data_IF_022163886985
#
_entry.id   IF_022163886985
#
_cell.length_a   1.000
_cell.length_b   1.000
_cell.length_c   1.000
_cell.angle_alpha   90.00
_cell.angle_beta   90.00
_cell.angle_gamma   90.00
#
_symmetry.space_group_name_H-M   'P 1'
#
loop_
_entity.id
_entity.type
_entity.pdbx_description
1 polymer ?
#
# COMPACT_ATOMS: atom_id res chain seq x y z
N UNK A 1 10.82 55.03 -11.81
CA UNK A 1 9.71 55.90 -11.95
C UNK A 1 8.24 55.09 -11.85
N UNK A 2 7.84 55.19 -10.71
CA UNK A 2 6.15 55.71 -11.21
C UNK A 2 4.90 54.78 -11.72
N UNK A 3 3.70 54.49 -11.21
CA UNK A 3 3.23 54.34 -9.39
C UNK A 3 2.35 53.22 -10.44
N UNK A 4 2.03 52.31 -9.23
CA UNK A 4 1.20 52.91 -8.12
C UNK A 4 -0.39 53.12 -8.45
N UNK A 5 -0.93 52.45 -7.22
CA UNK A 5 -2.80 52.68 -7.13
C UNK A 5 -3.78 52.27 -8.00
N UNK A 6 -5.11 51.72 -7.64
CA UNK A 6 -5.69 51.42 -6.34
C UNK A 6 -6.86 50.63 -6.91
N UNK A 7 -7.41 49.99 -6.29
CA UNK A 7 -8.38 49.81 -4.78
C UNK A 7 -9.69 50.23 -5.56
N UNK A 8 -10.82 49.11 -5.26
CA UNK A 8 -12.42 49.84 -4.78
C UNK A 8 -12.62 48.48 -4.56
N UNK A 9 -13.29 48.91 -3.20
CA UNK A 9 -14.52 47.84 -2.92
C UNK A 9 -15.86 47.98 -3.16
N UNK A 10 -16.71 46.90 -2.74
CA UNK A 10 -18.05 47.31 -3.17
C UNK A 10 -18.79 46.30 -2.49
N UNK A 11 -18.97 46.74 -0.68
CA UNK A 11 -20.11 45.73 0.04
C UNK A 11 -21.79 46.21 -0.59
N UNK A 12 -22.22 45.57 -0.90
CA UNK A 12 -24.16 45.28 -0.15
C UNK A 12 -24.68 43.78 -0.35
N UNK A 13 -25.13 43.40 0.06
CA UNK A 13 -26.37 43.32 1.29
C UNK A 13 -27.47 42.02 0.52
N UNK A 14 -27.21 41.04 1.94
CA UNK A 14 -28.95 40.63 2.12
C UNK A 14 -30.25 40.47 1.01
N UNK A 15 -30.75 38.89 1.46
CA UNK A 15 -31.90 38.70 0.97
C UNK A 15 -31.76 37.00 1.32
N UNK A 16 -32.74 37.41 2.62
CA UNK A 16 -33.20 35.76 3.67
C UNK A 16 -34.23 35.69 2.50
N UNK A 17 -34.78 34.09 2.41
CA UNK A 17 -35.92 33.84 1.79
C UNK A 17 -35.68 32.04 2.38
N UNK A 18 -36.83 31.99 3.42
CA UNK A 18 -36.94 30.49 3.90
C UNK A 18 -38.14 30.01 2.83
N UNK A 19 -37.73 28.74 2.77
CA UNK A 19 -38.42 27.60 1.88
C UNK A 19 -38.62 26.79 2.44
N UNK A 20 -38.67 26.07 3.87
CA UNK A 20 -39.21 24.62 4.60
C UNK A 20 -39.40 23.67 2.63
N UNK A 21 -38.83 22.81 2.72
CA UNK A 21 -39.15 20.84 2.10
C UNK A 21 -38.26 19.99 2.61
N UNK A 22 -39.07 19.41 3.22
CA UNK A 22 -38.72 17.66 3.84
C UNK A 22 -38.56 17.19 2.64
N UNK A 23 -37.84 16.39 2.19
CA UNK A 23 -37.53 15.59 1.60
C UNK A 23 -36.23 14.46 1.67
N UNK A 24 -36.10 13.48 2.22
CA UNK A 24 -35.56 12.81 3.03
C UNK A 24 -35.26 11.60 2.19
N UNK A 25 -34.25 12.21 0.90
CA UNK A 25 -33.27 11.12 0.10
C UNK A 25 -32.47 10.65 0.99
N UNK A 26 -32.53 9.19 1.40
CA UNK A 26 -31.53 8.07 1.92
C UNK A 26 -30.36 7.87 0.05
N UNK A 27 -29.44 8.99 0.02
CA UNK A 27 -28.57 8.38 -0.25
C UNK A 27 -27.84 7.52 -0.23
N UNK A 28 -27.95 6.37 -0.07
CA UNK A 28 -27.19 5.20 0.11
C UNK A 28 -25.81 5.52 -1.04
N UNK A 29 -24.88 6.25 -0.56
CA UNK A 29 -23.50 5.93 -0.80
C UNK A 29 -23.12 5.04 0.10
N UNK A 30 -22.98 4.12 -1.27
CA UNK A 30 -21.95 3.01 -0.94
C UNK A 30 -20.60 3.42 -1.39
N UNK A 31 -20.08 4.51 -0.45
CA UNK A 31 -18.18 4.23 0.07
C UNK A 31 -17.58 2.99 -0.55
N UNK A 32 -17.07 3.14 -1.56
CA UNK A 32 -15.95 2.40 -2.39
C UNK A 32 -14.66 2.08 -1.18
N UNK A 33 -14.78 0.92 -1.15
CA UNK A 33 -13.94 0.53 -0.39
C UNK A 33 -12.46 1.43 -0.59
N UNK A 34 -12.01 1.88 -1.74
CA UNK A 34 -10.91 2.34 -2.06
C UNK A 34 -10.81 4.20 -1.94
N UNK A 35 -11.59 4.46 -1.46
CA UNK A 35 -11.74 5.45 -0.24
C UNK A 35 -10.67 5.73 1.07
N UNK A 36 -11.01 3.83 1.37
CA UNK A 36 -10.46 4.27 3.05
C UNK A 36 -8.98 3.67 2.49
N UNK A 37 -8.07 3.67 1.36
CA UNK A 37 -6.70 3.67 1.76
C UNK A 37 -5.97 4.73 1.06
N UNK A 38 -6.82 5.65 0.30
CA UNK A 38 -6.03 6.70 -0.15
C UNK A 38 -6.49 8.05 0.10
N UNK A 39 -7.24 7.85 1.22
CA UNK A 39 -8.24 9.51 1.84
C UNK A 39 -7.56 9.83 3.14
N UNK A 40 -8.01 11.23 3.50
CA UNK A 40 -8.41 11.70 4.61
C UNK A 40 -9.14 10.93 5.64
N UNK A 41 -9.90 10.28 5.51
CA UNK A 41 -10.99 9.34 5.95
C UNK A 41 -9.79 8.06 6.56
N UNK A 42 -8.87 7.67 6.42
CA UNK A 42 -7.43 6.90 7.06
C UNK A 42 -7.68 7.12 8.06
N UNK A 43 -6.51 7.97 8.65
CA UNK A 43 -6.43 8.71 10.25
C UNK A 43 -7.88 8.69 10.96
N UNK A 44 -8.83 8.71 10.46
CA UNK A 44 -10.03 8.85 11.18
C UNK A 44 -10.30 7.10 11.84
N UNK A 45 -10.01 6.38 10.79
CA UNK A 45 -10.39 5.10 11.10
C UNK A 45 -9.77 4.24 12.03
N UNK A 46 -8.70 4.31 12.64
CA UNK A 46 -7.79 4.42 13.25
C UNK A 46 -8.02 5.17 14.64
N UNK A 47 -8.20 6.34 14.78
CA UNK A 47 -8.15 7.08 15.61
C UNK A 47 -10.26 6.46 16.61
N UNK A 48 -10.92 6.33 15.49
CA UNK A 48 -12.20 5.88 15.74
C UNK A 48 -12.15 4.12 16.57
N UNK A 49 -11.10 3.17 15.87
CA UNK A 49 -10.72 2.44 16.10
C UNK A 49 -10.31 1.72 17.63
N UNK A 50 -9.31 2.92 18.08
CA UNK A 50 -8.89 3.34 19.14
C UNK A 50 -7.38 2.05 19.13
N UNK A 51 -7.83 0.72 19.83
CA UNK A 51 -6.81 -0.17 19.89
C UNK A 51 -7.47 -1.52 20.20
N UNK A 52 -7.26 -2.41 19.46
CA UNK A 52 -7.08 -3.70 19.48
C UNK A 52 -7.81 -4.19 21.24
N UNK A 53 -7.87 -5.15 21.75
CA UNK A 53 -7.69 -6.24 22.86
C UNK A 53 -6.92 -7.40 22.54
N UNK A 54 -5.77 -7.39 23.12
CA UNK A 54 -5.19 -8.49 22.61
C UNK A 54 -4.40 -9.45 23.93
N UNK A 55 -4.54 -10.72 23.84
CA UNK A 55 -4.09 -11.22 25.14
C UNK A 55 -2.81 -11.36 24.86
N UNK A 56 -2.12 -10.78 26.10
CA UNK A 56 -0.30 -11.02 26.18
C UNK A 56 -0.34 -11.56 27.67
N UNK A 57 -0.59 -12.52 27.57
CA UNK A 57 -0.69 -13.26 28.55
C UNK A 57 0.40 -14.40 28.80
N UNK A 58 0.34 -15.03 27.41
CA UNK A 58 1.45 -15.70 26.98
C UNK A 58 3.04 -14.95 26.16
N UNK A 59 3.00 -13.93 26.20
CA UNK A 59 3.93 -13.21 25.75
C UNK A 59 5.40 -13.98 26.16
N UNK A 60 6.05 -14.14 24.66
CA UNK A 60 7.12 -14.76 25.24
C UNK A 60 8.14 -14.18 24.41
N UNK A 61 9.68 -14.92 23.55
CA UNK A 61 10.02 -14.36 22.88
C UNK A 61 10.26 -12.75 22.30
N UNK A 62 10.32 -12.17 21.00
CA UNK A 62 10.75 -11.78 20.81
C UNK A 62 9.00 -10.30 21.31
N UNK A 63 7.91 -11.04 21.37
CA UNK A 63 6.96 -10.46 22.24
C UNK A 63 7.67 -9.50 22.96
N UNK A 64 7.72 -10.43 24.46
CA UNK A 64 8.25 -9.88 25.35
C UNK A 64 9.40 -9.07 25.59
N UNK A 65 10.37 -9.47 24.71
CA UNK A 65 11.44 -8.15 24.85
C UNK A 65 10.61 -6.48 24.14
N UNK A 66 9.57 -6.88 23.25
CA UNK A 66 8.94 -5.35 22.61
C UNK A 66 8.34 -5.19 24.08
N UNK A 67 7.38 -5.64 25.22
CA UNK A 67 6.65 -5.04 25.81
C UNK A 67 7.64 -4.22 26.95
N UNK A 68 8.74 -5.37 27.36
CA UNK A 68 9.82 -4.86 28.37
C UNK A 68 10.79 -3.59 27.77
N UNK A 69 10.41 -3.42 26.50
CA UNK A 69 11.12 -2.10 26.06
C UNK A 69 10.60 -1.33 26.19
N UNK A 70 8.92 -1.36 25.60
CA UNK A 70 8.31 -0.19 25.22
C UNK A 70 8.21 0.54 23.94
N UNK A 71 8.86 -0.76 22.76
CA UNK A 71 8.73 -0.07 21.59
C UNK A 71 8.94 -1.25 20.70
N UNK A 72 7.93 -1.26 19.36
CA UNK A 72 8.40 -1.78 18.31
C UNK A 72 9.29 -1.38 17.62
N UNK A 73 9.59 -1.77 16.37
CA UNK A 73 10.51 -1.54 15.46
C UNK A 73 9.94 -2.25 14.06
N UNK A 74 9.79 -1.04 13.55
CA UNK A 74 8.74 -1.28 12.04
C UNK A 74 10.04 -1.06 10.89
N UNK A 75 10.49 -2.16 10.13
CA UNK A 75 10.38 -2.12 8.92
C UNK A 75 9.54 -1.91 7.63
N UNK A 76 10.33 -0.84 6.43
CA UNK A 76 9.26 -0.90 5.61
C UNK A 76 9.69 0.19 4.41
N UNK A 77 9.87 0.03 2.99
CA UNK A 77 9.95 0.56 1.41
C UNK A 77 8.78 1.95 1.24
N UNK A 78 9.68 2.46 1.70
CA UNK A 78 7.89 4.02 1.67
C UNK A 78 8.10 4.64 -0.23
N UNK A 79 8.35 3.35 -0.77
CA UNK A 79 8.27 3.69 -2.57
C UNK A 79 6.76 2.99 -3.24
N UNK A 80 5.58 3.17 -2.22
CA UNK A 80 4.61 2.34 -3.04
C UNK A 80 2.92 2.41 -2.16
N UNK A 81 3.06 4.00 -2.92
CA UNK A 81 1.84 4.40 -2.38
C UNK A 81 0.69 3.69 -3.32
N UNK A 82 -0.27 3.80 -2.25
CA UNK A 82 -0.91 4.17 -1.11
C UNK A 82 -0.46 3.55 0.18
N UNK A 83 0.25 2.23 -0.10
CA UNK A 83 0.51 1.35 1.17
C UNK A 83 1.48 2.17 1.99
N UNK A 84 2.50 2.56 1.65
CA UNK A 84 3.51 3.19 2.04
C UNK A 84 4.79 3.97 1.04
N UNK A 85 4.19 5.04 2.20
CA UNK A 85 5.15 6.27 1.14
C UNK A 85 5.24 7.58 1.97
N UNK A 86 6.70 8.12 1.25
CA UNK A 86 7.41 9.65 1.86
C UNK A 86 6.30 10.98 1.02
N UNK A 87 5.56 11.21 2.14
CA UNK A 87 4.99 12.56 1.73
C UNK A 87 6.03 14.05 1.56
N UNK A 88 5.12 14.99 1.28
CA UNK A 88 5.90 16.27 0.60
C UNK A 88 6.42 16.92 1.84
N UNK A 89 6.48 16.65 3.06
CA UNK A 89 6.94 17.08 4.05
C UNK A 89 8.45 16.01 4.79
N UNK A 90 8.30 15.13 4.25
CA UNK A 90 9.33 14.08 4.33
C UNK A 90 9.03 13.14 5.39
N UNK A 91 7.70 12.98 5.84
CA UNK A 91 7.15 11.84 7.07
C UNK A 91 6.62 10.59 6.09
N UNK A 92 6.81 9.28 6.46
CA UNK A 92 6.77 8.13 6.22
C UNK A 92 5.22 7.68 6.43
N UNK A 93 4.29 7.33 5.48
CA UNK A 93 2.65 7.26 5.84
C UNK A 93 2.18 6.42 4.76
N UNK A 94 0.92 5.66 4.64
CA UNK A 94 0.29 4.62 4.13
C UNK A 94 -0.34 4.11 5.06
N UNK A 95 -1.40 3.07 4.17
CA UNK A 95 -2.19 2.17 4.93
C UNK A 95 -1.29 1.10 5.23
N UNK A 96 0.10 0.94 5.54
CA UNK A 96 0.99 -0.18 6.35
C UNK A 96 1.45 0.35 7.18
N UNK A 97 1.88 1.97 7.71
CA UNK A 97 2.52 2.95 8.49
C UNK A 97 1.32 2.63 9.51
N UNK A 98 0.04 3.03 9.27
CA UNK A 98 -0.99 3.16 10.06
C UNK A 98 -1.34 1.64 10.85
N UNK A 99 -1.08 0.55 10.31
CA UNK A 99 -1.61 -0.52 10.26
C UNK A 99 -0.74 -0.78 11.82
N UNK A 100 0.82 -0.53 11.78
CA UNK A 100 1.65 -0.83 11.89
C UNK A 100 2.12 0.33 13.60
N UNK A 101 1.17 1.40 13.58
CA UNK A 101 0.85 2.30 14.67
C UNK A 101 -0.46 1.42 15.26
N UNK A 102 -1.19 1.10 15.01
CA UNK A 102 -2.52 -0.11 15.53
C UNK A 102 -2.00 -1.03 16.15
N UNK A 103 -0.78 -1.99 15.31
CA UNK A 103 -0.60 -2.65 16.34
C UNK A 103 0.87 -2.23 17.36
N UNK A 104 1.43 -1.20 17.51
CA UNK A 104 1.77 -0.50 18.12
C UNK A 104 1.29 -0.19 19.28
N UNK A 105 0.31 0.63 19.39
CA UNK A 105 -1.28 0.71 20.05
C UNK A 105 -1.61 -0.33 20.92
N UNK A 106 -1.97 -0.97 20.44
CA UNK A 106 -3.28 -2.70 20.67
C UNK A 106 -1.66 -2.76 22.15
N UNK A 107 -0.32 -3.27 21.11
CA UNK A 107 0.79 -3.65 22.41
C UNK A 107 0.63 -2.76 23.28
N UNK A 108 0.64 -1.82 23.54
CA UNK A 108 0.61 -0.65 24.84
C UNK A 108 2.03 0.00 24.57
N UNK A 109 3.33 -0.34 23.34
CA UNK A 109 4.42 0.32 22.97
C UNK A 109 4.47 1.41 22.10
N UNK A 110 5.75 1.96 21.97
CA UNK A 110 5.96 3.08 20.93
C UNK A 110 6.39 2.42 19.77
N UNK A 111 5.78 3.15 18.29
CA UNK A 111 6.46 2.44 17.31
C UNK A 111 7.48 3.32 16.68
N UNK A 112 8.68 2.58 16.31
CA UNK A 112 10.09 2.97 15.54
C UNK A 112 9.46 2.95 14.03
N UNK A 113 9.73 3.49 13.00
CA UNK A 113 10.05 3.40 11.78
C UNK A 113 11.49 3.20 11.23
N UNK A 114 11.87 1.83 10.51
CA UNK A 114 12.92 2.50 9.98
C UNK A 114 12.85 1.68 8.52
N UNK A 115 13.29 2.45 7.32
CA UNK A 115 13.05 2.56 5.80
C UNK A 115 14.17 2.35 5.30
N UNK A 116 13.97 1.62 4.82
CA UNK A 116 15.26 0.66 3.64
C UNK A 116 14.32 0.48 2.35
N UNK A 117 15.08 -0.24 1.13
CA UNK A 117 14.76 -1.12 0.07
C UNK A 117 13.50 -2.14 0.11
N UNK A 118 12.92 -2.66 -0.59
CA UNK A 118 11.97 -3.52 -0.31
C UNK A 118 12.22 -5.22 0.15
N UNK A 119 13.57 -5.23 -0.66
CA UNK A 119 14.05 -6.29 -0.34
C UNK A 119 15.17 -6.45 0.89
N UNK A 120 15.40 -5.59 1.43
CA UNK A 120 16.36 -5.41 2.61
C UNK A 120 15.32 -5.26 3.75
N UNK A 121 14.32 -5.00 3.94
CA UNK A 121 13.07 -5.04 4.82
C UNK A 121 13.50 -6.64 5.43
N UNK A 122 13.04 -7.72 4.40
CA UNK A 122 12.79 -8.96 5.04
C UNK A 122 14.27 -9.67 5.37
N UNK A 123 15.78 -8.91 4.81
CA UNK A 123 16.78 -9.13 5.44
C UNK A 123 17.00 -8.47 6.94
N UNK A 124 16.23 -8.10 7.08
CA UNK A 124 16.44 -6.75 8.28
C UNK A 124 15.50 -7.54 9.34
N UNK A 125 14.31 -8.02 9.03
CA UNK A 125 13.47 -9.30 9.98
C UNK A 125 14.50 -10.01 10.02
N UNK A 126 14.90 -11.45 9.21
CA UNK A 126 15.53 -12.25 9.16
C UNK A 126 16.54 -12.36 10.35
N UNK A 127 17.48 -11.10 10.54
CA UNK A 127 18.57 -11.00 11.16
C UNK A 127 18.59 -10.65 12.10
N UNK A 128 17.22 -9.85 12.88
CA UNK A 128 16.41 -9.74 14.22
C UNK A 128 16.99 -8.08 14.43
N UNK A 129 17.18 -7.72 13.00
CA UNK A 129 17.58 -5.79 13.28
C UNK A 129 16.43 -5.24 13.88
N UNK A 130 15.23 -5.51 12.98
CA UNK A 130 14.03 -4.59 12.80
C UNK A 130 12.96 -6.21 14.04
N UNK A 131 12.11 -5.66 14.08
CA UNK A 131 10.97 -6.65 15.40
C UNK A 131 10.19 -7.09 13.84
N UNK A 132 9.66 -6.35 13.25
CA UNK A 132 8.31 -6.41 11.74
C UNK A 132 8.52 -5.96 11.00
N UNK A 133 8.61 -6.20 9.56
CA UNK A 133 8.54 -6.07 8.15
C UNK A 133 6.89 -5.67 8.02
N UNK A 134 6.10 -4.62 7.86
CA UNK A 134 4.81 -4.21 6.82
C UNK A 134 5.63 -3.73 5.38
N UNK A 135 5.53 -3.71 3.91
CA UNK A 135 5.36 -3.07 3.09
C UNK A 135 5.50 -3.86 1.77
N UNK A 136 3.74 -3.61 1.52
CA UNK A 136 2.92 -4.45 0.84
C UNK A 136 3.27 -5.35 0.55
N UNK A 137 3.87 -6.74 1.29
CA UNK A 137 4.03 -8.27 1.26
C UNK A 137 3.57 -9.08 0.98
N UNK A 138 2.91 -9.13 -0.32
CA UNK A 138 1.85 -10.17 -0.78
C UNK A 138 2.29 -11.96 -0.41
N UNK A 139 1.45 -12.74 -0.01
CA UNK A 139 1.97 -13.96 0.55
C UNK A 139 2.78 -14.91 -0.53
N UNK A 140 3.65 -15.58 0.09
CA UNK A 140 4.58 -16.12 -0.94
C UNK A 140 4.72 -17.34 -0.41
N UNK A 141 4.90 -18.71 -0.72
CA UNK A 141 4.98 -20.14 0.07
C UNK A 141 6.56 -20.32 0.38
N UNK A 142 7.40 -19.51 -0.57
CA UNK A 142 9.02 -19.69 0.47
C UNK A 142 8.87 -18.20 1.14
N UNK A 143 8.38 -17.32 0.92
CA UNK A 143 8.14 -16.61 2.07
C UNK A 143 7.72 -16.93 3.43
N UNK A 144 6.78 -17.99 3.39
CA UNK A 144 6.32 -18.12 4.40
C UNK A 144 6.98 -19.65 5.12
N UNK A 145 7.79 -20.36 4.41
CA UNK A 145 8.74 -21.04 5.03
C UNK A 145 9.75 -20.28 6.02
N UNK A 146 10.51 -19.35 5.23
CA UNK A 146 11.26 -18.12 6.11
C UNK A 146 10.98 -17.38 6.98
N UNK A 147 10.01 -17.03 7.32
CA UNK A 147 9.27 -15.83 8.07
C UNK A 147 7.66 -16.78 8.87
N UNK A 148 7.67 -16.11 9.96
CA UNK A 148 5.53 -16.22 10.75
C UNK A 148 5.23 -15.31 9.96
N UNK A 149 4.70 -15.44 8.79
CA UNK A 149 3.51 -14.51 8.31
C UNK A 149 1.81 -14.33 8.69
N UNK A 150 1.46 -12.96 8.77
CA UNK A 150 0.38 -12.91 9.48
C UNK A 150 -0.68 -13.19 8.54
N UNK A 151 -1.91 -13.43 9.10
CA UNK A 151 -2.97 -13.37 8.59
C UNK A 151 -3.21 -12.21 7.30
N UNK A 152 -3.86 -12.31 5.91
CA UNK A 152 -3.96 -11.11 5.10
C UNK A 152 -4.68 -9.89 5.63
N UNK A 153 -4.29 -8.71 5.51
CA UNK A 153 -4.93 -7.45 5.60
C UNK A 153 -4.72 -6.96 3.98
N UNK A 154 -5.66 -6.04 4.37
CA UNK A 154 -5.75 -5.58 2.79
C UNK A 154 -6.02 -6.20 1.73
N UNK A 155 -7.09 -6.81 1.74
CA UNK A 155 -7.93 -7.12 0.63
C UNK A 155 -9.01 -6.69 -0.19
N UNK A 156 -8.77 -5.92 -0.76
CA UNK A 156 -9.81 -4.59 -1.01
C UNK A 156 -9.94 -5.84 -2.73
N UNK A 157 -10.98 -5.58 -3.55
CA UNK A 157 -11.19 -5.98 -4.30
C UNK A 157 -10.26 -5.69 -5.38
N UNK A 158 -9.73 -4.11 -4.90
CA UNK A 158 -9.47 -3.18 -6.47
C UNK A 158 -7.57 -4.12 -6.04
N UNK A 159 -7.34 -4.25 -4.76
CA UNK A 159 -5.68 -5.00 -4.57
C UNK A 159 -5.66 -6.50 -5.43
N UNK A 160 -6.60 -6.75 -5.72
CA UNK A 160 -6.54 -8.06 -6.25
C UNK A 160 -6.03 -7.98 -7.97
N UNK A 161 -5.76 -7.17 -8.26
CA UNK A 161 -5.35 -6.76 -10.14
C UNK A 161 -3.66 -6.10 -9.62
N UNK A 162 -2.90 -6.88 -10.89
CA UNK A 162 -1.74 -6.58 -11.06
C UNK A 162 -1.44 -6.58 -12.60
N UNK A 163 -0.43 -5.18 -12.80
CA UNK A 163 -0.55 -5.13 -14.14
C UNK A 163 0.78 -4.34 -14.63
N UNK A 164 0.43 -3.44 -15.56
CA UNK A 164 1.98 -2.72 -15.62
C UNK A 164 1.40 -1.27 -15.62
N UNK A 165 2.27 -0.44 -15.72
CA UNK A 165 2.45 1.08 -15.82
C UNK A 165 3.37 1.91 -17.04
N UNK A 166 3.23 2.49 -18.08
CA UNK A 166 3.36 2.71 -18.95
C UNK A 166 3.37 4.18 -19.11
N UNK A 167 4.47 4.64 -20.43
CA UNK A 167 4.29 5.65 -20.80
C UNK A 167 2.37 5.82 -21.39
N UNK A 168 2.61 6.98 -21.26
CA UNK A 168 0.82 7.45 -21.93
C UNK A 168 0.82 7.59 -23.08
N UNK A 169 1.82 7.67 -23.93
CA UNK A 169 1.92 7.63 -25.50
C UNK A 169 2.01 6.34 -26.01
N UNK A 170 1.86 5.81 -25.30
CA UNK A 170 2.68 4.18 -25.97
C UNK A 170 1.58 2.96 -25.67
N UNK A 171 0.65 3.91 -24.63
CA UNK A 171 -0.37 2.59 -23.88
C UNK A 171 -1.25 1.85 -24.65
N UNK A 172 -1.54 3.06 -25.89
CA UNK A 172 -2.75 1.61 -27.02
C UNK A 172 -1.70 0.86 -27.87
N UNK A 173 0.07 0.62 -27.62
CA UNK A 173 0.52 -0.22 -28.32
C UNK A 173 0.06 -1.86 -27.62
N UNK A 174 -0.30 -1.43 -26.32
CA UNK A 174 -0.65 -2.20 -25.41
C UNK A 174 -1.87 -3.03 -24.63
N UNK A 175 -2.10 -4.25 -25.62
CA UNK A 175 -4.02 -4.89 -25.34
C UNK A 175 -4.21 -5.94 -25.06
N UNK A 176 -2.85 -6.90 -24.44
CA UNK A 176 -2.66 -7.75 -23.80
C UNK A 176 -1.22 -7.84 -23.05
N UNK A 177 -0.71 -8.87 -22.38
CA UNK A 177 0.60 -9.32 -21.95
C UNK A 177 1.37 -9.69 -22.95
N UNK A 178 0.48 -10.28 -24.18
CA UNK A 178 1.85 -10.69 -24.96
C UNK A 178 2.14 -9.38 -25.82
N UNK A 179 1.62 -8.30 -25.45
CA UNK A 179 2.61 -6.92 -26.16
C UNK A 179 3.71 -6.84 -25.71
N UNK A 180 4.09 -7.26 -24.16
CA UNK A 180 5.18 -7.00 -23.54
C UNK A 180 6.33 -7.76 -24.04
N UNK A 181 6.19 -8.61 -25.23
CA UNK A 181 7.35 -9.61 -25.44
C UNK A 181 8.24 -8.85 -25.87
N UNK A 182 9.98 -9.20 -25.13
CA UNK A 182 10.91 -8.45 -25.00
C UNK A 182 10.91 -6.44 -24.97
N UNK A 183 10.00 -7.27 -24.30
CA UNK A 183 9.98 -5.08 -23.52
C UNK A 183 10.93 -5.30 -22.36
N UNK A 184 11.48 -3.79 -21.87
CA UNK A 184 11.91 -3.98 -20.99
C UNK A 184 11.32 -3.36 -19.85
N UNK A 185 10.84 -4.25 -18.98
CA UNK A 185 9.78 -4.35 -17.54
C UNK A 185 10.99 -4.42 -16.43
N UNK A 186 10.75 -3.30 -15.14
CA UNK A 186 11.38 -3.31 -13.66
C UNK A 186 10.00 -3.86 -13.15
N UNK A 187 10.91 -4.53 -12.11
CA UNK A 187 9.98 -4.97 -11.01
C UNK A 187 10.97 -4.68 -9.70
N UNK A 188 10.25 -4.49 -8.24
CA UNK A 188 10.83 -4.83 -7.38
C UNK A 188 11.51 -6.15 -6.80
N UNK A 189 13.14 -6.40 -6.62
CA UNK A 189 13.50 -8.09 -6.26
C UNK A 189 12.77 -8.45 -5.42
N UNK A 190 12.30 -9.44 -6.05
CA UNK A 190 11.17 -10.76 -4.69
C UNK A 190 9.84 -10.46 -4.41
N UNK A 191 9.50 -9.31 -5.23
CA UNK A 191 8.21 -8.82 -5.55
C UNK A 191 7.41 -10.23 -5.78
N UNK A 192 5.64 -9.88 -5.66
CA UNK A 192 4.91 -10.70 -6.53
C UNK A 192 5.34 -10.50 -8.34
N UNK A 193 5.78 -9.27 -8.77
CA UNK A 193 5.01 -8.87 -9.64
C UNK A 193 6.51 -9.58 -10.57
N UNK A 194 7.68 -9.44 -9.73
CA UNK A 194 8.72 -10.47 -10.61
C UNK A 194 8.32 -12.14 -10.63
N UNK A 195 7.74 -12.91 -10.27
CA UNK A 195 7.00 -13.95 -10.33
C UNK A 195 6.38 -13.81 -11.40
N UNK A 196 4.91 -12.88 -11.67
CA UNK A 196 4.13 -13.05 -12.43
C UNK A 196 4.51 -12.16 -14.02
N UNK A 197 5.82 -11.18 -14.21
CA UNK A 197 6.44 -11.11 -15.01
C UNK A 197 7.72 -12.51 -15.48
N UNK A 198 7.98 -13.13 -14.76
CA UNK A 198 8.65 -14.19 -14.95
C UNK A 198 7.76 -15.38 -15.36
N UNK A 199 6.65 -15.67 -15.35
CA UNK A 199 5.75 -16.82 -15.24
C UNK A 199 5.08 -16.49 -16.58
N UNK A 200 4.67 -15.48 -16.97
CA UNK A 200 3.33 -14.53 -17.84
C UNK A 200 3.86 -14.07 -19.30
N UNK A 201 5.17 -13.24 -19.06
CA UNK A 201 5.98 -12.77 -19.96
C UNK A 201 7.07 -13.42 -19.93
N UNK A 202 7.62 -14.66 -20.43
CA UNK A 202 9.22 -14.98 -19.90
C UNK A 202 10.05 -15.03 -21.23
N UNK A 203 9.40 -13.81 -22.56
CA UNK A 203 10.32 -12.95 -23.26
C UNK A 203 11.31 -11.69 -23.20
N UNK A 204 10.42 -11.31 -21.46
CA UNK A 204 10.36 -9.64 -21.70
C UNK A 204 12.19 -9.91 -20.77
N UNK A 205 12.29 -8.32 -20.99
CA UNK A 205 13.64 -8.11 -20.56
C UNK A 205 13.85 -7.52 -18.99
N UNK A 206 13.95 -8.55 -18.26
CA UNK A 206 13.01 -8.31 -16.87
C UNK A 206 13.90 -7.88 -15.95
N UNK A 207 14.20 -6.51 -15.51
CA UNK A 207 15.11 -6.23 -14.85
C UNK A 207 14.23 -5.48 -13.26
N UNK A 208 15.49 -6.04 -12.02
CA UNK A 208 15.41 -5.80 -10.90
C UNK A 208 15.64 -4.45 -10.28
N UNK A 209 15.06 -3.63 -9.58
CA UNK A 209 15.29 -2.30 -8.78
C UNK A 209 15.33 -2.48 -7.88
N UNK A 210 15.79 -1.96 -6.70
CA UNK A 210 15.79 -1.96 -5.14
C UNK A 210 14.35 -1.12 -4.60
N UNK A 211 14.18 0.12 -5.85
CA UNK A 211 12.87 0.59 -5.23
C UNK A 211 12.21 1.31 -6.71
N UNK A 212 10.99 1.37 -6.36
CA UNK A 212 9.55 2.34 -7.54
C UNK A 212 10.33 3.17 -8.05
N UNK A 213 10.81 4.30 -7.11
CA UNK A 213 11.05 5.81 -7.59
C UNK A 213 12.57 5.50 -8.63
N UNK A 214 13.51 4.65 -8.59
CA UNK A 214 14.04 4.47 -9.43
C UNK A 214 13.43 3.89 -10.81
N UNK A 215 12.32 2.81 -10.63
CA UNK A 215 11.73 2.38 -11.79
C UNK A 215 10.67 3.89 -12.43
N UNK A 216 10.51 4.45 -11.61
CA UNK A 216 9.71 5.30 -12.14
C UNK A 216 10.51 6.89 -13.11
N UNK A 217 11.89 6.54 -12.46
CA UNK A 217 12.87 7.64 -12.98
C UNK A 217 13.19 6.93 -14.37
N UNK A 218 13.31 5.43 -14.24
CA UNK A 218 14.14 4.96 -15.93
C UNK A 218 12.72 4.49 -16.75
N UNK A 219 11.45 4.92 -16.35
CA UNK A 219 9.99 4.61 -17.24
C UNK A 219 10.07 6.11 -17.81
N UNK A 220 10.39 7.38 -17.20
CA UNK A 220 10.33 8.66 -17.46
C UNK A 220 11.12 8.99 -18.39
N UNK A 221 12.50 8.78 -18.48
CA UNK A 221 13.28 8.70 -19.19
C UNK A 221 13.76 8.02 -20.53
N UNK A 222 12.60 6.80 -20.56
CA UNK A 222 12.84 5.38 -21.58
C UNK A 222 13.64 4.68 -21.72
N UNK A 223 14.16 4.64 -20.35
CA UNK A 223 15.36 3.99 -20.33
C UNK A 223 14.23 2.03 -20.52
N UNK A 224 12.88 1.60 -19.81
CA UNK A 224 12.71 0.78 -19.86
C UNK A 224 11.14 1.27 -20.36
N UNK A 225 10.39 0.44 -21.15
CA UNK A 225 9.48 0.06 -21.19
C UNK A 225 7.88 -0.19 -20.33
N UNK A 226 7.92 -0.25 -18.88
CA UNK A 226 7.49 -0.75 -18.16
C UNK A 226 7.43 -0.85 -16.85
N UNK A 227 6.80 -0.68 -16.16
CA UNK A 227 6.83 -1.26 -15.04
C UNK A 227 5.74 -2.19 -14.05
N UNK A 228 5.99 -3.48 -13.34
CA UNK A 228 4.81 -4.31 -12.98
C UNK A 228 4.36 -3.71 -11.51
N UNK A 229 3.49 -3.77 -11.09
CA UNK A 229 2.72 -2.87 -9.86
C UNK A 229 1.14 -3.92 -9.80
N UNK A 230 1.11 -3.41 -8.74
CA UNK A 230 -0.62 -3.76 -8.27
C UNK A 230 -1.40 -2.66 -8.96
N UNK A 231 -2.62 -2.52 -8.81
CA UNK A 231 -3.52 -1.89 -10.05
C UNK A 231 -3.72 -0.70 -8.92
N UNK A 232 -3.51 -0.22 -8.00
CA UNK A 232 -3.96 0.66 -6.72
C UNK A 232 -2.95 1.71 -6.82
N UNK A 233 -1.68 0.65 -6.85
CA UNK A 233 -0.49 1.79 -6.66
C UNK A 233 -0.32 2.17 -8.25
N UNK A 234 -0.12 1.39 -9.54
CA UNK A 234 -0.18 1.65 -10.76
C UNK A 234 -1.12 3.25 -11.12
N UNK A 235 -2.30 2.95 -10.63
CA UNK A 235 -3.27 3.87 -10.69
C UNK A 235 -2.77 5.26 -10.05
N UNK A 236 -2.37 5.45 -8.85
CA UNK A 236 -1.67 6.23 -7.94
C UNK A 236 -0.68 7.00 -8.72
N UNK A 237 0.40 6.10 -9.29
CA UNK A 237 1.64 6.48 -9.48
C UNK A 237 0.83 7.40 -10.91
N UNK A 238 -0.03 6.82 -11.66
CA UNK A 238 -0.29 7.59 -13.50
C UNK A 238 -1.19 8.54 -13.01
N UNK A 239 -2.04 8.71 -11.86
CA UNK A 239 -2.78 10.12 -11.29
C UNK A 239 -2.17 11.30 -10.83
N UNK A 240 -1.07 10.79 -9.93
CA UNK A 240 -0.12 11.86 -9.82
C UNK A 240 1.05 12.37 -10.84
N UNK A 241 1.53 11.85 -11.92
CA UNK A 241 2.18 11.86 -13.39
C UNK A 241 1.62 12.52 -14.10
N UNK A 242 1.12 13.82 -13.70
CA UNK A 242 0.92 14.76 -14.64
C UNK A 242 0.58 14.40 -15.80
N UNK A 243 -0.20 13.03 -16.39
CA UNK A 243 -1.03 12.63 -17.67
C UNK A 243 0.81 11.85 -18.20
N UNK A 244 1.67 11.53 -17.80
CA UNK A 244 2.95 10.78 -18.14
C UNK A 244 3.15 9.38 -17.98
N UNK A 245 2.30 9.02 -17.39
CA UNK A 245 1.89 7.53 -17.45
C UNK A 245 0.68 6.86 -17.17
N UNK A 246 0.42 5.61 -17.43
CA UNK A 246 -1.04 5.41 -17.73
C UNK A 246 -0.87 4.26 -17.20
N UNK A 247 -2.14 3.22 -16.59
CA UNK A 247 -2.05 1.88 -16.22
C UNK A 247 -2.90 1.15 -17.03
N UNK A 248 -2.01 0.43 -17.47
CA UNK A 248 -2.43 -0.44 -18.77
C UNK A 248 -4.07 -1.33 -18.26
N UNK A 249 -4.32 -1.62 -17.07
CA UNK A 249 -5.18 -1.93 -16.63
C UNK A 249 -6.40 -1.33 -16.71
N UNK A 250 -6.61 -0.08 -16.55
CA UNK A 250 -6.90 1.00 -16.29
C UNK A 250 -7.82 1.14 -17.64
N UNK A 251 -6.62 1.51 -18.70
CA UNK A 251 -6.78 2.17 -19.93
C UNK A 251 -7.55 0.99 -20.70
N UNK A 252 -7.09 -0.51 -20.92
CA UNK A 252 -7.31 -1.54 -21.82
C UNK A 252 -8.05 -3.17 -21.45
N UNK A 253 -7.65 -2.81 -19.76
CA UNK A 253 -8.44 -4.13 -19.01
C UNK A 253 -6.75 -5.08 -18.98
N UNK A 254 -5.57 -4.82 -19.03
CA UNK A 254 -4.37 -5.94 -19.00
C UNK A 254 -3.97 -6.21 -17.93
N UNK A 255 -4.01 -7.45 -17.38
CA UNK A 255 -3.42 -7.40 -16.19
C UNK A 255 -3.24 -9.00 -16.20
N UNK A 256 -2.42 -9.07 -15.13
CA UNK A 256 -1.96 -10.74 -15.04
C UNK A 256 -3.10 -11.51 -14.66
N UNK A 257 -2.95 -12.92 -14.85
CA UNK A 257 -3.66 -14.00 -14.21
C UNK A 257 -3.02 -14.77 -13.08
N UNK A 258 -3.99 -14.27 -12.49
CA UNK A 258 -3.70 -14.34 -10.72
C UNK A 258 -4.22 -15.97 -10.52
N UNK A 259 -5.11 -16.33 -11.27
CA UNK A 259 -5.92 -17.65 -10.78
C UNK A 259 -4.92 -19.06 -10.56
N UNK A 260 -3.53 -18.93 -10.82
CA UNK A 260 -2.84 -19.73 -10.54
C UNK A 260 -2.10 -19.73 -9.17
N UNK A 261 -2.42 -18.47 -8.42
CA UNK A 261 -1.55 -18.19 -7.39
C UNK A 261 -2.96 -17.93 -6.08
N UNK A 262 -3.69 -18.71 -5.96
CA UNK A 262 -5.06 -18.69 -5.75
C UNK A 262 -5.01 -18.52 -3.98
N UNK A 263 -4.12 -19.15 -3.50
CA UNK A 263 -3.88 -18.86 -2.24
C UNK A 263 -3.76 -17.92 -1.18
N UNK A 264 -3.57 -16.94 -1.90
CA UNK A 264 -2.90 -15.32 -1.48
C UNK A 264 -3.91 -14.69 -1.18
N UNK A 265 -4.49 -14.35 0.10
CA UNK A 265 -5.35 -13.33 0.31
C UNK A 265 -4.64 -12.42 1.06
N UNK A 266 -4.74 -11.26 0.41
CA UNK A 266 -3.89 -10.01 0.93
C UNK A 266 -2.68 -9.59 0.86
N UNK A 267 -2.36 -8.58 1.60
CA UNK A 267 -0.88 -8.24 1.86
C UNK A 267 -0.60 -9.16 3.71
N UNK A 268 0.53 -9.12 3.42
CA UNK A 268 1.00 -10.21 5.02
C UNK A 268 1.64 -8.74 5.73
N UNK A 269 2.13 -9.24 6.61
CA UNK A 269 3.06 -8.72 8.21
C UNK A 269 4.09 -9.67 8.10
N UNK A 270 5.33 -9.80 8.58
CA UNK A 270 6.28 -10.41 8.03
C UNK A 270 7.11 -10.71 10.11
N UNK A 271 7.60 -10.97 10.92
CA UNK A 271 8.33 -11.52 11.50
C UNK A 271 9.19 -12.44 11.91
N UNK A 272 10.29 -12.51 12.31
CA UNK A 272 11.09 -13.55 11.84
C UNK A 272 11.16 -14.99 12.75
N UNK A 273 11.52 -15.88 11.60
CA UNK A 273 11.03 -17.24 11.90
C UNK A 273 11.13 -17.72 13.29
N UNK A 274 9.60 -18.57 14.30
CA UNK A 274 9.63 -19.02 15.75
C UNK A 274 8.96 -17.69 16.36
N UNK A 275 9.19 -16.94 16.05
CA UNK A 275 8.61 -15.54 16.83
C UNK A 275 6.96 -15.81 16.99
N UNK A 276 6.63 -16.77 16.86
CA UNK A 276 5.06 -17.60 16.96
C UNK A 276 3.75 -16.62 18.24
N UNK A 277 4.80 -16.32 18.94
CA UNK A 277 3.85 -15.11 20.07
C UNK A 277 3.65 -14.01 19.47
N UNK A 278 4.97 -12.91 18.83
CA UNK A 278 4.50 -12.09 18.04
C UNK A 278 3.38 -11.76 17.20
N UNK A 279 3.83 -12.71 16.49
CA UNK A 279 2.81 -13.15 14.79
C UNK A 279 1.56 -13.41 15.81
N UNK A 280 1.16 -14.24 16.74
CA UNK A 280 0.17 -13.91 17.35
C UNK A 280 -0.59 -12.90 17.70
N UNK A 281 0.06 -12.22 18.37
CA UNK A 281 -0.37 -10.81 18.96
C UNK A 281 -1.15 -10.15 17.34
N UNK A 282 -0.05 -9.83 16.63
CA UNK A 282 -0.21 -9.04 15.33
C UNK A 282 -1.25 -9.43 14.63
N UNK A 283 -1.95 -11.56 14.34
CA UNK A 283 -2.51 -11.55 14.31
C UNK A 283 -4.63 -11.02 14.47
N UNK A 284 -4.10 -11.01 16.36
CA UNK A 284 -5.33 -10.51 17.11
C UNK A 284 -5.78 -9.36 16.12
N UNK A 285 -4.39 -8.20 16.13
CA UNK A 285 -4.90 -7.08 16.11
C UNK A 285 -5.62 -6.69 14.46
N UNK A 286 -4.78 -7.67 13.48
CA UNK A 286 -5.58 -7.80 11.90
C UNK A 286 -6.77 -8.44 12.23
N UNK A 287 -7.32 -9.48 13.01
CA UNK A 287 -8.95 -9.64 12.94
C UNK A 287 -9.55 -9.07 13.67
N UNK A 288 -9.26 -8.50 14.55
CA UNK A 288 -9.78 -7.07 15.44
C UNK A 288 -10.68 -6.37 13.78
N UNK A 289 -9.70 -5.86 12.79
CA UNK A 289 -10.36 -4.80 12.07
C UNK A 289 -10.91 -5.48 11.35
N UNK A 290 -11.05 -6.72 10.98
CA UNK A 290 -11.76 -7.60 9.82
C UNK A 290 -13.25 -7.50 10.42
N UNK A 291 -13.20 -7.81 12.16
CA UNK A 291 -14.66 -8.19 12.76
C UNK A 291 -15.35 -6.86 12.99
N UNK A 292 -14.88 -5.75 12.69
CA UNK A 292 -15.23 -4.42 13.16
C UNK A 292 -15.91 -4.14 11.93
N UNK A 293 -16.34 -4.33 10.70
CA UNK A 293 -17.24 -4.26 9.85
C UNK A 293 -16.40 -2.99 9.35
N UNK A 294 -16.01 -2.70 9.44
CA UNK A 294 -15.11 -0.87 8.89
C UNK A 294 -14.11 -1.41 8.24
N UNK A 295 -13.57 -2.63 8.19
CA UNK A 295 -12.16 -3.06 7.23
C UNK A 295 -12.81 -4.02 6.77
N UNK A 296 -13.16 -4.39 5.15
CA UNK A 296 -13.18 -6.08 4.93
C UNK A 296 -12.10 -6.42 4.41
N UNK A 297 -11.61 -7.38 5.66
CA UNK A 297 -10.93 -8.72 5.56
C UNK A 297 -11.63 -9.47 4.48
N UNK A 298 -10.98 -10.29 3.11
CA UNK A 298 -11.75 -11.16 2.68
C UNK A 298 -11.02 -12.47 3.58
#
# INVERSE_FOLDING_TARGET
MKNMNKVLAGLMAAGLLLTTGCASTSTNSSSSTSDWYTGPGYDKLYEELGKADVDLSKADGKLKDILDKGQIVLATSPDYPPSEFVDDQGNVKGSDIMLAQYIANSLGVDLKVETMDFNAVLTAVDTGKVDIGISGFGYKADRAEQFELSHGYQSSSAAAHHTLLVPAEKADEYKSLADFSGKKIDTQANSLQEMYVTDQIPDADLQKVATLDQAILELQTGKIDAIALDSTTAKNYAETSDGMFVSVYEKNGVEFDLSQYADESGNVAAVKKGETSLIDAVNQVIDSLATSGKYESN
#
